data_IF_555348048878
#
_entry.id   IF_555348048878
#
_cell.length_a   1.000
_cell.length_b   1.000
_cell.length_c   1.000
_cell.angle_alpha   90.00
_cell.angle_beta   90.00
_cell.angle_gamma   90.00
#
_symmetry.space_group_name_H-M   'P 1'
#
loop_
_entity.id
_entity.type
_entity.pdbx_description
1 polymer ?
#
# COMPACT_ATOMS: atom_id res chain seq x y z
N UNK A 1 9.22 -17.62 -22.56
CA UNK A 1 9.99 -16.88 -21.90
C UNK A 1 9.43 -15.66 -21.12
N UNK A 2 9.60 -15.48 -20.03
CA UNK A 2 8.58 -14.91 -18.77
C UNK A 2 8.75 -13.02 -19.23
N UNK A 3 8.24 -12.18 -18.85
CA UNK A 3 8.74 -10.92 -18.71
C UNK A 3 9.49 -10.48 -17.41
N UNK A 4 10.64 -10.02 -17.51
CA UNK A 4 10.97 -9.43 -16.57
C UNK A 4 9.83 -8.75 -15.44
N UNK A 5 10.29 -8.72 -14.23
CA UNK A 5 9.70 -8.10 -12.85
C UNK A 5 9.15 -6.55 -13.35
N UNK A 6 8.17 -6.27 -13.28
CA UNK A 6 8.17 -4.67 -13.02
C UNK A 6 8.53 -4.08 -11.68
N UNK A 7 9.65 -3.02 -12.01
CA UNK A 7 10.10 -2.36 -10.89
C UNK A 7 9.25 -1.05 -10.23
N UNK A 8 8.25 -1.06 -9.70
CA UNK A 8 7.15 0.25 -9.13
C UNK A 8 8.03 0.52 -7.80
N UNK A 9 8.41 1.21 -8.36
CA UNK A 9 9.35 2.52 -7.04
C UNK A 9 10.21 2.20 -5.93
N UNK A 10 10.58 2.90 -5.24
CA UNK A 10 11.54 3.20 -3.99
C UNK A 10 11.51 3.87 -3.36
N UNK A 11 11.68 3.52 -2.13
CA UNK A 11 11.14 4.43 -0.74
C UNK A 11 12.68 4.69 -0.47
N UNK A 12 13.19 5.77 -0.26
CA UNK A 12 15.16 6.32 0.12
C UNK A 12 14.72 5.89 1.18
N UNK A 13 15.18 4.47 1.81
CA UNK A 13 15.91 3.49 2.95
C UNK A 13 14.41 3.05 4.42
N UNK A 14 13.62 2.64 3.38
CA UNK A 14 12.41 2.24 4.57
C UNK A 14 12.26 0.63 3.77
N UNK A 15 12.27 -0.23 4.23
CA UNK A 15 11.78 -1.52 4.41
C UNK A 15 10.16 -1.42 4.48
N UNK A 16 9.89 -2.18 3.25
CA UNK A 16 8.59 -2.89 2.75
C UNK A 16 8.19 -3.89 4.31
N UNK A 17 7.16 -3.77 5.25
CA UNK A 17 6.80 -4.74 6.29
C UNK A 17 5.30 -5.30 6.15
N UNK A 18 4.96 -4.57 4.88
CA UNK A 18 3.50 -5.80 4.77
C UNK A 18 2.99 -5.61 3.16
N UNK A 19 2.46 -6.07 2.68
CA UNK A 19 1.85 -6.33 1.42
C UNK A 19 0.62 -6.55 1.45
N UNK A 20 -0.02 -6.15 0.71
CA UNK A 20 -1.54 -6.82 0.11
C UNK A 20 -1.90 -6.48 -1.26
N UNK A 21 -2.06 -7.31 -2.17
CA UNK A 21 -3.05 -7.17 -3.15
C UNK A 21 -4.46 -7.02 -3.37
N UNK A 22 -5.12 -6.12 -4.21
CA UNK A 22 -6.21 -5.69 -4.20
C UNK A 22 -6.94 -6.99 -4.56
N UNK A 23 -8.36 -6.71 -4.32
CA UNK A 23 -8.86 -8.66 -4.62
C UNK A 23 -9.19 -9.09 -6.27
N UNK A 24 -9.42 -7.78 -6.91
CA UNK A 24 -10.05 -7.80 -8.29
C UNK A 24 -8.80 -7.27 -9.15
N UNK A 25 -8.40 -6.08 -8.80
CA UNK A 25 -7.23 -5.18 -10.22
C UNK A 25 -6.06 -5.43 -9.39
N UNK A 26 -4.89 -5.56 -10.63
CA UNK A 26 -3.69 -5.61 -11.13
C UNK A 26 -2.82 -4.32 -9.84
N UNK A 27 -3.22 -4.29 -8.82
CA UNK A 27 -3.29 -3.09 -7.45
C UNK A 27 -2.82 -3.77 -6.26
N UNK A 28 -1.23 -3.55 -5.88
CA UNK A 28 -0.78 -3.82 -4.84
C UNK A 28 -0.39 -2.52 -3.25
N UNK A 29 -0.97 -2.83 -2.93
CA UNK A 29 -0.46 -1.86 -1.00
C UNK A 29 0.79 -2.37 -0.63
N UNK A 30 1.86 -1.56 -0.10
CA UNK A 30 3.25 -1.87 0.46
C UNK A 30 3.21 -0.71 1.45
N UNK A 31 3.16 -1.43 3.04
CA UNK A 31 3.38 -0.62 4.06
C UNK A 31 4.83 -0.66 4.56
N UNK A 32 5.12 0.32 4.79
CA UNK A 32 6.61 0.69 5.58
C UNK A 32 7.05 0.31 6.69
N UNK A 33 8.64 0.22 7.76
CA UNK A 33 8.89 0.60 8.71
C UNK A 33 8.60 1.85 9.33
N UNK A 34 8.61 3.00 8.68
CA UNK A 34 8.92 4.23 8.88
C UNK A 34 7.36 5.08 8.91
N UNK A 35 5.88 4.12 8.57
CA UNK A 35 4.49 4.17 8.76
C UNK A 35 3.96 4.85 7.64
N UNK A 36 4.71 4.76 6.39
CA UNK A 36 4.28 5.30 5.26
C UNK A 36 3.39 3.79 4.71
N UNK A 37 2.37 4.37 3.62
CA UNK A 37 1.72 3.40 3.07
C UNK A 37 1.75 4.00 1.29
N UNK A 38 2.27 3.38 0.70
CA UNK A 38 1.51 3.67 -0.77
C UNK A 38 0.92 2.54 -1.45
N UNK A 39 0.28 2.81 -2.56
CA UNK A 39 -0.55 2.24 -3.74
C UNK A 39 0.14 2.08 -4.80
N UNK A 40 0.20 1.04 -5.23
CA UNK A 40 1.07 0.36 -6.74
C UNK A 40 0.28 0.20 -8.05
N UNK A 41 -0.43 0.34 -8.79
CA UNK A 41 -0.82 0.23 -10.10
C UNK A 41 0.29 -0.22 -10.76
N UNK A 42 0.05 -1.78 -11.18
CA UNK A 42 1.03 -2.47 -11.78
C UNK A 42 1.24 -2.25 -13.35
N UNK A 43 -0.15 -2.23 -13.65
CA UNK A 43 -0.29 -1.78 -15.34
C UNK A 43 0.07 -0.50 -15.70
N UNK A 44 0.01 0.28 -15.08
CA UNK A 44 0.00 1.70 -15.22
C UNK A 44 1.29 2.26 -14.86
N UNK A 45 2.41 1.62 -14.20
CA UNK A 45 3.37 1.61 -13.76
C UNK A 45 3.16 3.04 -12.53
N UNK A 46 1.97 3.08 -12.01
CA UNK A 46 2.12 4.23 -11.14
C UNK A 46 2.01 4.17 -9.82
N UNK A 47 2.43 4.91 -8.84
CA UNK A 47 2.35 4.96 -7.21
C UNK A 47 1.84 6.30 -6.96
N UNK A 48 1.16 5.70 -5.75
CA UNK A 48 -0.30 7.11 -4.61
C UNK A 48 0.19 6.65 -3.47
N UNK A 49 1.24 7.72 -3.22
CA UNK A 49 1.39 8.09 -1.36
C UNK A 49 -0.29 7.86 -0.99
N UNK A 50 -0.58 7.21 0.49
CA UNK A 50 -1.71 6.94 0.74
C UNK A 50 -1.33 7.38 2.27
N UNK A 51 -0.01 6.92 3.10
CA UNK A 51 0.21 7.47 4.30
C UNK A 51 1.37 8.05 4.19
N UNK A 52 1.42 8.70 4.82
CA UNK A 52 3.36 9.38 5.26
C UNK A 52 3.64 8.86 6.26
N UNK A 53 5.31 9.12 6.42
CA UNK A 53 6.18 8.41 7.72
C UNK A 53 5.92 9.08 9.20
N UNK A 54 5.95 8.67 10.12
CA UNK A 54 6.11 9.16 11.69
C UNK A 54 5.14 8.27 12.39
N UNK A 55 4.60 6.65 12.08
CA UNK A 55 3.50 6.12 12.72
C UNK A 55 4.28 5.09 13.48
N UNK A 56 5.04 5.21 13.15
CA UNK A 56 5.50 3.87 13.39
C UNK A 56 5.24 2.66 12.43
N UNK A 57 6.19 1.29 12.49
CA UNK A 57 6.11 0.67 11.53
C UNK A 57 4.38 -0.24 11.05
N UNK A 58 4.13 -0.20 9.68
CA UNK A 58 3.45 -1.01 9.99
C UNK A 58 3.12 -2.34 10.14
N UNK A 59 2.23 -2.78 11.04
CA UNK A 59 1.92 -4.23 11.01
C UNK A 59 0.55 -4.71 10.61
N UNK A 60 -0.59 -3.80 10.13
CA UNK A 60 -1.92 -4.53 9.59
C UNK A 60 -1.97 -3.76 8.17
N UNK A 61 -2.47 -4.60 7.23
CA UNK A 61 -2.64 -3.98 5.76
C UNK A 61 -3.11 -4.77 5.42
N UNK A 62 -4.79 -4.22 4.82
CA UNK A 62 -5.64 -5.60 4.36
C UNK A 62 -7.02 -4.28 3.15
N UNK A 63 -6.91 -5.44 2.08
CA UNK A 63 -8.06 -4.58 1.27
C UNK A 63 -9.55 -4.77 1.73
N UNK A 64 -10.45 -4.50 2.14
CA UNK A 64 -11.72 -5.47 1.94
C UNK A 64 -12.03 -6.16 0.69
N UNK A 65 -12.94 -6.98 1.14
CA UNK A 65 -13.56 -7.81 -0.15
C UNK A 65 -13.76 -7.00 -1.29
N UNK A 66 -14.62 -6.17 -1.53
CA UNK A 66 -14.77 -5.44 -2.76
C UNK A 66 -13.72 -4.47 -2.97
N UNK A 67 -12.39 -4.65 -2.37
CA UNK A 67 -11.33 -3.51 -2.95
C UNK A 67 -11.94 -1.91 -3.16
N UNK A 68 -12.91 -1.70 -2.44
CA UNK A 68 -12.80 0.14 -2.34
C UNK A 68 -12.38 0.24 -0.82
N UNK A 69 -11.80 -0.66 -0.25
CA UNK A 69 -11.41 0.62 1.09
C UNK A 69 -9.74 -0.32 1.75
N UNK A 70 -8.69 0.28 2.06
CA UNK A 70 -7.76 -0.13 2.29
C UNK A 70 -7.43 0.27 3.73
N UNK A 71 -7.53 -0.73 4.68
CA UNK A 71 -7.56 -0.78 6.35
C UNK A 71 -5.43 -0.80 6.78
N UNK A 72 -5.01 0.02 7.77
CA UNK A 72 -3.54 -0.11 7.75
C UNK A 72 -3.76 0.13 9.38
N UNK A 73 -2.76 -0.27 10.25
CA UNK A 73 -2.56 -0.44 11.36
C UNK A 73 -0.89 -0.50 11.82
N UNK A 74 -0.66 0.73 12.77
CA UNK A 74 0.95 0.44 13.06
C UNK A 74 1.56 0.30 14.68
N UNK A 75 2.45 -0.49 14.76
CA UNK A 75 3.13 -0.68 15.84
C UNK A 75 2.47 0.47 16.82
N UNK A 76 2.51 1.77 16.77
CA UNK A 76 1.80 2.60 17.86
C UNK A 76 0.67 3.16 18.25
N UNK A 77 -0.20 2.30 17.40
CA UNK A 77 -1.34 2.02 17.78
C UNK A 77 -2.51 2.97 16.86
N UNK A 78 -2.18 3.58 15.45
CA UNK A 78 -1.94 4.18 15.05
C UNK A 78 -3.25 3.55 13.72
N UNK A 79 -4.54 3.43 13.29
CA UNK A 79 -5.23 2.71 12.81
C UNK A 79 -5.68 3.81 11.25
N UNK A 80 -6.04 3.51 10.18
CA UNK A 80 -6.85 3.97 9.23
C UNK A 80 -7.18 3.45 8.37
N UNK A 81 -8.61 4.03 8.16
CA UNK A 81 -9.63 3.40 7.08
C UNK A 81 -9.19 4.07 5.81
N UNK A 82 -8.72 4.01 4.97
CA UNK A 82 -8.97 4.64 3.03
C UNK A 82 -10.07 4.26 1.91
N UNK A 83 -10.80 5.33 1.84
CA UNK A 83 -11.88 5.07 0.92
C UNK A 83 -11.41 5.60 -0.53
N UNK A 84 -11.61 4.16 -1.21
CA UNK A 84 -11.22 4.77 -3.14
C UNK A 84 -12.56 4.26 -3.09
N UNK A 85 -13.76 4.69 -3.21
CA UNK A 85 -14.70 3.87 -3.81
C UNK A 85 -15.28 5.76 -4.87
N UNK A 86 -14.15 7.10 -3.83
CA UNK A 86 -14.41 8.28 -4.48
C UNK A 86 -13.69 8.72 -5.62
N UNK A 87 -14.02 8.69 -6.59
CA UNK A 87 -12.85 9.80 -7.53
C UNK A 87 -14.21 11.27 -7.40
N UNK A 88 -13.52 11.95 -6.54
CA UNK A 88 -14.04 12.89 -6.65
C UNK A 88 -13.71 14.15 -8.22
#
# INVERSE_FOLDING_TARGET
>A
MGKPAVELGMSDGAFIKRIACHPEFEVVAAGFDDGSVIVADIMKEKILPVCGPGRGAITALAWNASGSHLALGTESGFAALVDFSKQG
#
